data_IF_356530083726
#
_entry.id   IF_356530083726
#
_cell.length_a   1.000
_cell.length_b   1.000
_cell.length_c   1.000
_cell.angle_alpha   90.00
_cell.angle_beta   90.00
_cell.angle_gamma   90.00
#
_symmetry.space_group_name_H-M   'P 1'
#
loop_
_entity.id
_entity.type
_entity.pdbx_description
1 polymer ?
#
# COMPACT_ATOMS: atom_id res chain seq x y z
N UNK A 1 5.58 -17.19 17.35
CA UNK A 1 3.70 -16.61 17.57
C UNK A 1 4.11 -15.32 16.89
N UNK A 2 5.18 -14.37 17.17
CA UNK A 2 5.20 -13.15 16.68
C UNK A 2 5.49 -13.22 15.10
N UNK A 3 5.63 -14.38 14.64
CA UNK A 3 5.51 -14.36 12.81
C UNK A 3 4.26 -14.63 11.75
N UNK A 4 3.24 -15.28 13.31
CA UNK A 4 1.68 -15.29 12.53
C UNK A 4 1.46 -13.82 12.74
N UNK A 5 1.77 -13.11 13.57
CA UNK A 5 1.13 -11.45 14.26
C UNK A 5 1.44 -10.57 12.99
N UNK A 6 3.44 -10.90 12.45
CA UNK A 6 3.77 -10.06 11.48
C UNK A 6 2.86 -10.63 9.81
N UNK A 7 2.36 -11.67 9.71
CA UNK A 7 2.24 -12.18 8.69
C UNK A 7 0.16 -11.89 8.99
N UNK A 8 -0.18 -11.18 9.95
CA UNK A 8 -1.17 -10.99 10.06
C UNK A 8 -1.34 -9.53 9.34
N UNK A 9 -0.60 -8.50 10.28
CA UNK A 9 -0.39 -7.20 9.82
C UNK A 9 0.02 -7.10 8.16
N UNK A 10 0.83 -7.69 7.28
CA UNK A 10 1.00 -8.06 6.00
C UNK A 10 -0.58 -7.93 5.87
N UNK A 11 -0.96 -9.07 5.86
CA UNK A 11 -1.92 -9.58 4.82
C UNK A 11 -2.89 -7.83 4.86
N UNK A 12 -3.21 -7.71 6.13
CA UNK A 12 -3.94 -6.35 6.73
C UNK A 12 -3.64 -5.04 5.58
N UNK A 13 -2.31 -5.17 5.14
CA UNK A 13 -1.90 -4.29 5.07
C UNK A 13 -1.93 -4.03 3.17
N UNK A 14 -1.96 -5.53 3.01
CA UNK A 14 -2.46 -5.74 1.43
C UNK A 14 -3.99 -5.82 1.58
N UNK A 15 -4.90 -5.69 2.17
CA UNK A 15 -6.16 -5.84 2.40
C UNK A 15 -6.68 -3.39 2.09
N UNK A 16 -5.56 -3.10 2.25
CA UNK A 16 -5.46 -1.88 2.84
C UNK A 16 -4.82 -0.84 1.10
N UNK A 17 -3.96 -1.70 0.62
CA UNK A 17 -3.41 -1.26 -0.56
C UNK A 17 -4.40 -1.93 -1.51
N UNK A 18 -5.03 -3.05 -1.76
CA UNK A 18 -6.05 -3.13 -2.95
C UNK A 18 -7.08 -2.22 -2.86
N UNK A 19 -7.77 -1.90 -1.44
CA UNK A 19 -8.56 -0.40 -1.45
C UNK A 19 -8.20 0.20 -2.03
N UNK A 20 -6.84 1.09 -1.84
CA UNK A 20 -6.61 1.68 -2.34
C UNK A 20 -6.60 1.75 -3.60
N UNK A 21 -6.37 0.86 -4.74
CA UNK A 21 -5.84 0.65 -5.74
C UNK A 21 -6.99 0.97 -6.51
N UNK A 22 -8.18 0.53 -5.76
CA UNK A 22 -9.83 0.21 -5.81
C UNK A 22 -10.09 1.76 -6.23
N UNK A 23 -9.56 2.17 -4.25
CA UNK A 23 -10.29 3.75 -4.57
C UNK A 23 -9.38 5.41 -5.37
N UNK A 24 -8.33 4.99 -6.07
CA UNK A 24 -7.77 5.39 -7.23
C UNK A 24 -8.50 5.00 -8.59
N UNK A 25 -8.74 3.88 -8.49
CA UNK A 25 -9.61 3.72 -10.24
C UNK A 25 -10.76 4.45 -9.93
N UNK A 26 -11.20 4.51 -8.75
CA UNK A 26 -12.91 5.21 -8.45
C UNK A 26 -12.30 6.40 -9.32
N UNK A 27 -11.27 7.22 -8.79
CA UNK A 27 -11.15 8.74 -9.00
C UNK A 27 -10.98 8.95 -10.48
N UNK A 28 -9.78 8.00 -11.08
CA UNK A 28 -10.06 7.63 -12.41
C UNK A 28 -11.31 7.68 -13.16
N UNK A 29 -12.12 7.06 -12.85
CA UNK A 29 -13.45 7.01 -13.67
C UNK A 29 -14.29 8.08 -13.71
N UNK A 30 -13.46 9.20 -12.01
CA UNK A 30 -14.62 9.97 -11.98
C UNK A 30 -14.16 11.37 -13.03
N UNK A 31 -12.74 11.22 -12.88
CA UNK A 31 -12.11 11.99 -13.95
C UNK A 31 -12.26 12.23 -15.57
N UNK A 32 -12.06 10.57 -15.85
CA UNK A 32 -12.24 10.34 -17.25
C UNK A 32 -13.89 10.56 -18.01
N UNK A 33 -14.83 10.27 -16.70
CA UNK A 33 -16.26 10.91 -16.92
C UNK A 33 -16.58 12.20 -16.98
N UNK A 34 -15.83 13.02 -16.55
CA UNK A 34 -15.88 14.84 -16.32
C UNK A 34 -16.64 14.55 -15.24
N UNK A 35 -16.64 14.09 -14.12
CA UNK A 35 -17.66 14.08 -13.10
C UNK A 35 -17.06 15.17 -12.11
N UNK A 36 -16.62 15.98 -11.92
CA UNK A 36 -16.09 16.77 -11.45
C UNK A 36 -16.34 17.20 -10.17
N UNK A 37 -18.14 16.69 -9.94
CA UNK A 37 -18.71 17.03 -8.88
C UNK A 37 -18.29 16.48 -7.64
N UNK A 38 -18.03 15.30 -8.10
CA UNK A 38 -18.08 13.89 -7.45
C UNK A 38 -16.84 13.31 -6.92
N UNK A 39 -15.29 14.03 -7.18
CA UNK A 39 -14.13 14.27 -7.11
C UNK A 39 -13.90 14.18 -5.60
N UNK A 40 -14.27 15.08 -5.46
CA UNK A 40 -13.86 15.63 -3.86
C UNK A 40 -14.24 14.51 -3.00
N UNK A 41 -15.30 13.82 -3.33
CA UNK A 41 -15.69 12.46 -2.56
C UNK A 41 -14.60 11.48 -2.83
N UNK A 42 -13.98 10.77 -3.79
CA UNK A 42 -13.25 9.74 -4.14
C UNK A 42 -11.80 10.59 -3.57
N UNK A 43 -11.44 11.99 -3.32
CA UNK A 43 -10.23 11.93 -3.22
C UNK A 43 -10.34 11.89 -1.88
N UNK A 44 -11.10 12.24 -0.56
CA UNK A 44 -11.42 12.09 0.64
C UNK A 44 -11.50 10.60 1.06
N UNK A 45 -12.02 9.70 0.12
CA UNK A 45 -12.16 8.29 0.26
C UNK A 45 -10.52 8.11 0.53
N UNK A 46 -9.90 8.24 -0.76
CA UNK A 46 -8.32 7.68 -1.00
C UNK A 46 -7.40 7.95 0.18
N UNK A 47 -7.76 9.40 0.83
CA UNK A 47 -6.98 10.05 1.88
C UNK A 47 -7.26 9.32 3.37
N UNK A 48 -8.38 8.56 3.38
CA UNK A 48 -9.19 7.94 4.28
C UNK A 48 -8.24 6.79 4.56
N UNK A 49 -7.93 5.83 3.24
CA UNK A 49 -7.20 5.09 3.36
C UNK A 49 -5.95 4.64 2.88
N UNK A 50 -5.22 6.08 2.93
CA UNK A 50 -4.23 6.46 3.02
C UNK A 50 -3.85 6.54 4.69
N UNK A 51 -4.69 6.78 5.77
CA UNK A 51 -4.93 7.06 7.08
C UNK A 51 -4.48 5.85 7.94
N UNK A 52 -5.25 4.81 7.27
CA UNK A 52 -5.36 3.24 7.73
C UNK A 52 -4.09 2.73 7.41
N UNK A 53 -3.63 3.05 6.71
CA UNK A 53 -2.15 2.30 5.35
C UNK A 53 -1.08 2.95 6.59
N UNK A 54 -1.09 4.07 7.02
CA UNK A 54 -0.50 5.33 8.03
C UNK A 54 -0.29 4.14 9.27
N UNK A 55 -1.50 3.67 10.03
CA UNK A 55 -1.84 3.15 11.42
C UNK A 55 -1.32 1.52 11.25
N UNK A 56 -1.30 1.07 10.00
CA UNK A 56 -0.61 -0.09 9.87
C UNK A 56 0.51 -0.79 9.66
N UNK A 57 0.85 0.19 8.61
CA UNK A 57 2.04 0.29 8.71
C UNK A 57 3.14 0.78 10.14
N UNK A 58 2.54 1.06 11.40
CA UNK A 58 3.34 1.21 12.58
C UNK A 58 3.23 0.16 12.75
N UNK A 59 1.93 -0.56 13.32
CA UNK A 59 1.97 -1.72 13.63
C UNK A 59 2.78 -2.72 13.18
N UNK A 60 2.86 -2.92 12.00
CA UNK A 60 3.23 -4.16 11.25
C UNK A 60 5.08 -3.56 11.38
N UNK A 61 5.92 -2.59 11.71
CA UNK A 61 7.05 -2.18 12.33
C UNK A 61 7.06 -2.48 13.72
N UNK A 62 6.20 -2.69 14.75
CA UNK A 62 6.01 -3.23 15.62
C UNK A 62 6.67 -4.59 15.67
N UNK A 63 5.37 -5.05 14.80
CA UNK A 63 5.49 -7.00 15.15
C UNK A 63 7.08 -7.30 14.15
N UNK A 64 7.59 -6.81 12.99
CA UNK A 64 8.62 -6.90 12.51
C UNK A 64 10.06 -6.37 13.13
N UNK A 65 9.98 -5.70 14.44
CA UNK A 65 11.51 -5.22 15.54
C UNK A 65 10.98 -6.71 16.23
N UNK A 66 9.66 -6.98 16.57
CA UNK A 66 9.46 -8.31 17.73
C UNK A 66 10.56 -9.91 17.09
N UNK A 67 10.09 -10.14 15.81
CA UNK A 67 10.27 -11.21 14.94
C UNK A 67 11.73 -10.81 14.44
N UNK A 68 12.64 -9.60 14.26
CA UNK A 68 13.83 -9.40 13.64
C UNK A 68 14.98 -9.87 15.36
N UNK A 69 14.29 -9.63 16.53
CA UNK A 69 14.97 -9.86 18.05
C UNK A 69 14.74 -11.63 17.87
N UNK A 70 13.46 -12.15 17.55
CA UNK A 70 13.91 -13.46 18.11
C UNK A 70 14.41 -14.14 17.01
N UNK A 71 14.89 -13.43 15.38
CA UNK A 71 15.63 -14.15 14.14
C UNK A 71 17.10 -13.87 14.41
N UNK A 72 17.84 -12.89 14.96
CA UNK A 72 18.51 -12.42 15.61
C UNK A 72 19.24 -10.88 14.17
N UNK A 73 18.10 -10.80 13.45
CA UNK A 73 18.21 -9.93 12.47
C UNK A 73 18.21 -8.37 13.35
N UNK A 74 18.81 -7.26 12.93
CA UNK A 74 19.03 -6.11 13.30
C UNK A 74 17.40 -5.42 13.67
N UNK A 75 17.19 -4.59 14.73
CA UNK A 75 15.83 -4.17 14.86
C UNK A 75 15.04 -3.53 14.02
N UNK A 76 15.66 -2.90 12.52
CA UNK A 76 15.16 -2.02 11.79
C UNK A 76 15.30 -3.15 10.93
N UNK A 77 15.50 -4.38 10.61
CA UNK A 77 14.93 -5.07 9.74
C UNK A 77 14.24 -5.24 8.62
N UNK A 78 14.42 -5.10 7.34
CA UNK A 78 13.71 -4.93 6.01
C UNK A 78 13.29 -6.32 6.32
N UNK A 79 11.39 -5.98 5.31
CA UNK A 79 10.76 -7.26 4.87
C UNK A 79 11.73 -8.32 4.47
N UNK A 80 12.73 -7.87 3.39
CA UNK A 80 13.34 -8.95 3.12
C UNK A 80 14.68 -8.96 3.32
N UNK A 81 15.45 -8.44 4.21
CA UNK A 81 16.46 -9.07 5.25
C UNK A 81 15.56 -9.90 6.35
N UNK A 82 14.40 -9.67 6.52
CA UNK A 82 13.63 -10.80 7.38
C UNK A 82 13.35 -12.00 6.86
N UNK A 83 13.09 -12.03 5.78
CA UNK A 83 13.14 -13.27 4.49
C UNK A 83 14.56 -14.02 4.53
N UNK A 84 15.36 -13.63 4.43
CA UNK A 84 16.84 -13.76 4.60
C UNK A 84 17.12 -14.46 5.64
N UNK A 85 16.49 -13.74 7.24
CA UNK A 85 17.55 -14.46 7.96
C UNK A 85 16.05 -15.16 8.78
N UNK A 86 15.18 -15.35 8.39
CA UNK A 86 14.28 -16.48 8.45
C UNK A 86 15.02 -18.16 8.65
N UNK A 87 14.39 -18.85 10.01
CA UNK A 87 14.75 -19.79 10.40
C UNK A 87 14.38 -20.76 9.33
N UNK A 88 14.57 -21.96 9.62
CA UNK A 88 14.57 -23.42 8.75
C UNK A 88 12.77 -23.53 8.78
N UNK A 89 12.03 -23.64 7.56
CA UNK A 89 10.40 -23.51 7.87
C UNK A 89 9.50 -22.64 6.67
N UNK A 90 8.14 -22.87 6.82
CA UNK A 90 7.65 -21.78 5.94
C UNK A 90 7.74 -20.56 5.87
N UNK A 91 7.91 -19.76 6.95
CA UNK A 91 8.46 -18.25 7.17
C UNK A 91 8.87 -17.88 6.04
N UNK A 92 10.13 -17.99 5.32
CA UNK A 92 11.13 -17.89 4.34
C UNK A 92 9.61 -17.29 3.18
N UNK A 93 8.92 -18.40 2.88
CA UNK A 93 8.39 -18.91 1.62
C UNK A 93 6.63 -17.72 1.73
N UNK A 94 6.60 -17.70 3.01
CA UNK A 94 5.19 -17.03 3.77
C UNK A 94 5.40 -15.19 3.40
N UNK A 95 6.62 -14.85 3.96
CA UNK A 95 7.19 -13.62 3.55
C UNK A 95 7.53 -13.41 2.73
N UNK A 96 8.22 -13.70 1.90
CA UNK A 96 8.46 -13.34 0.14
C UNK A 96 7.21 -13.46 -0.50
N UNK A 97 6.11 -14.18 0.07
CA UNK A 97 4.97 -14.21 -1.16
C UNK A 97 3.98 -12.97 -0.76
N UNK A 98 4.09 -12.48 0.46
CA UNK A 98 3.71 -11.08 1.07
C UNK A 98 4.66 -9.80 0.24
N UNK A 99 5.94 -9.79 0.08
CA UNK A 99 6.63 -9.12 -0.26
C UNK A 99 6.71 -8.66 -1.98
N UNK A 100 6.31 -9.98 -2.39
CA UNK A 100 5.99 -9.84 -3.88
C UNK A 100 4.78 -8.90 -4.23
N UNK A 101 3.92 -9.18 -3.32
CA UNK A 101 2.49 -8.52 -3.15
C UNK A 101 2.14 -7.04 -2.68
N UNK A 102 2.89 -7.07 -1.75
CA UNK A 102 2.76 -5.61 -1.65
C UNK A 102 3.95 -5.09 -2.67
N UNK A 103 5.06 -5.34 -2.89
CA UNK A 103 5.41 -4.41 -4.05
C UNK A 103 4.80 -4.30 -5.27
N UNK A 104 3.91 -5.49 -6.11
CA UNK A 104 3.25 -5.17 -6.80
C UNK A 104 2.09 -4.08 -6.36
N UNK A 105 1.15 -4.36 -5.57
CA UNK A 105 0.64 -2.95 -5.25
C UNK A 105 1.24 -1.98 -5.29
N UNK A 106 1.84 -1.65 -4.46
CA UNK A 106 3.18 -0.34 -4.51
C UNK A 106 3.28 0.17 -6.50
N UNK A 107 3.95 -0.61 -7.20
CA UNK A 107 3.30 -0.13 -8.15
C UNK A 107 2.57 0.09 -9.13
N UNK A 108 1.09 -0.87 -9.21
CA UNK A 108 -0.32 -0.58 -9.52
C UNK A 108 -0.38 0.73 -8.94
N UNK A 109 -0.79 0.84 -7.49
CA UNK A 109 -0.84 2.66 -6.89
C UNK A 109 -0.23 3.41 -7.47
N UNK A 110 1.25 3.37 -7.93
CA UNK A 110 1.92 4.71 -8.26
C UNK A 110 1.67 4.97 -9.97
N UNK A 111 1.28 3.82 -10.74
CA UNK A 111 0.66 3.84 -12.03
C UNK A 111 -0.52 4.71 -12.17
N UNK A 112 -1.50 4.02 -11.30
CA UNK A 112 -2.83 4.64 -10.79
C UNK A 112 -3.00 6.20 -10.34
N UNK A 113 -1.74 6.75 -9.96
CA UNK A 113 -1.68 7.87 -9.19
C UNK A 113 -1.07 8.92 -10.34
N UNK A 114 -0.26 8.02 -10.62
CA UNK A 114 0.85 9.14 -12.12
C UNK A 114 -0.35 9.20 -12.98
N UNK A 115 -1.46 8.28 -13.32
CA UNK A 115 -2.24 8.86 -14.69
C UNK A 115 -3.36 9.79 -14.17
N UNK A 116 -3.90 9.65 -12.83
CA UNK A 116 -4.86 10.27 -12.31
C UNK A 116 -4.28 11.86 -12.54
N UNK A 117 -3.11 11.99 -11.54
CA UNK A 117 -2.40 13.49 -11.84
C UNK A 117 -2.30 13.74 -13.41
N UNK A 118 -2.21 12.97 -14.38
CA UNK A 118 -2.05 13.29 -15.87
C UNK A 118 -3.68 14.27 -15.85
N UNK A 119 -4.85 13.36 -15.80
CA UNK A 119 -6.06 13.82 -15.94
C UNK A 119 -6.32 15.11 -15.42
N UNK A 120 -6.10 15.47 -14.33
CA UNK A 120 -5.88 16.37 -13.75
C UNK A 120 -5.17 17.86 -14.42
N UNK A 121 -4.44 17.76 -14.83
CA UNK A 121 -3.14 18.42 -15.21
C UNK A 121 -3.90 18.61 -16.64
N UNK A 122 -4.46 17.82 -17.11
CA UNK A 122 -4.78 18.34 -18.45
C UNK A 122 -6.69 18.87 -18.76
N UNK A 123 -7.24 18.01 -17.55
CA UNK A 123 -8.34 19.36 -17.20
C UNK A 123 -8.53 20.90 -17.06
N UNK A 124 -7.71 20.94 -15.84
CA UNK A 124 -6.90 22.46 -15.75
C UNK A 124 -6.57 22.88 -16.79
N UNK A 125 -5.89 22.48 -17.57
CA UNK A 125 -5.31 23.29 -19.14
C UNK A 125 -6.07 23.86 -19.81
N UNK A 126 -7.53 22.86 -20.26
CA UNK A 126 -8.71 23.14 -20.63
C UNK A 126 -9.75 24.23 -20.03
N UNK A 127 -9.96 24.15 -19.02
CA UNK A 127 -10.72 25.21 -18.33
C UNK A 127 -9.62 26.58 -18.48
N UNK A 128 -8.59 26.69 -18.52
CA UNK A 128 -7.68 27.94 -18.27
C UNK A 128 -8.03 28.52 -20.03
N UNK A 129 -7.48 27.97 -21.14
CA UNK A 129 -8.06 28.66 -22.12
C UNK A 129 -9.20 28.12 -22.97
N UNK A 130 -10.12 28.16 -22.25
CA UNK A 130 -11.65 28.33 -22.81
C UNK A 130 -12.52 29.76 -22.08
#
# INVERSE_FOLDING_TARGET
>A
MSANELSTCLWRERELLDLLAFKLEEEQFLLTAGKSRWLQYATREVEQVMGRLRTAGLARAVEAAVVAGEWGAPPNATLRELVDTAPDGPWADILTAHLNALTEYTEQIRDLRDLNEHYLRTALRFIQEA
#
